data_IF_982560586668
#
_entry.id   IF_982560586668
#
_cell.length_a   1.000
_cell.length_b   1.000
_cell.length_c   1.000
_cell.angle_alpha   90.00
_cell.angle_beta   90.00
_cell.angle_gamma   90.00
#
_symmetry.space_group_name_H-M   'P 1'
#
loop_
_entity.id
_entity.type
_entity.pdbx_description
1 polymer ?
#
# COMPACT_ATOMS: atom_id res chain seq x y z
N UNK A 1 -0.03 11.91 -25.95
CA UNK A 1 0.67 11.10 -26.08
C UNK A 1 2.41 10.30 -25.52
N UNK A 2 2.12 9.07 -25.44
CA UNK A 2 3.25 8.88 -24.78
C UNK A 2 4.44 8.95 -25.70
N UNK A 3 5.67 9.93 -25.61
CA UNK A 3 6.63 9.46 -26.46
C UNK A 3 7.78 8.65 -25.79
N UNK A 4 8.32 8.92 -24.11
CA UNK A 4 9.37 7.86 -24.16
C UNK A 4 8.81 7.34 -22.25
N UNK A 5 9.55 6.56 -21.74
CA UNK A 5 9.41 6.08 -20.84
C UNK A 5 10.88 6.36 -19.98
N UNK A 6 10.97 6.82 -18.95
CA UNK A 6 12.13 6.91 -18.14
C UNK A 6 11.93 5.77 -16.77
N UNK A 7 12.73 4.70 -16.23
CA UNK A 7 12.73 4.13 -15.20
C UNK A 7 14.23 4.53 -14.81
N UNK A 8 14.12 4.52 -13.31
CA UNK A 8 15.39 5.01 -12.51
C UNK A 8 15.12 4.04 -10.99
N UNK A 9 16.09 3.99 -10.64
CA UNK A 9 16.21 3.25 -9.94
C UNK A 9 16.83 4.28 -7.90
N UNK A 10 15.59 4.15 -7.29
CA UNK A 10 16.12 5.72 -6.30
C UNK A 10 16.02 4.76 -4.97
N UNK A 11 17.11 5.00 -3.98
CA UNK A 11 17.31 3.94 -3.10
C UNK A 11 17.60 4.93 -1.90
N UNK A 12 16.88 4.79 -0.47
CA UNK A 12 17.39 5.69 0.53
C UNK A 12 18.00 5.17 1.60
N UNK A 13 19.23 5.23 2.14
CA UNK A 13 19.99 4.32 2.65
C UNK A 13 18.92 4.39 4.58
N UNK A 14 17.76 4.16 4.29
CA UNK A 14 17.13 3.84 5.59
C UNK A 14 17.68 2.64 6.84
N UNK A 15 18.57 1.83 5.90
CA UNK A 15 19.30 0.48 7.56
C UNK A 15 20.09 1.28 7.87
N UNK A 16 21.12 2.22 8.24
CA UNK A 16 21.84 3.38 8.77
C UNK A 16 21.21 3.59 10.27
N UNK A 17 19.96 3.71 10.05
CA UNK A 17 18.89 4.19 11.35
C UNK A 17 18.25 2.67 11.83
N UNK A 18 17.92 1.93 11.36
CA UNK A 18 17.54 0.29 11.02
C UNK A 18 16.09 1.08 11.41
N UNK A 19 15.40 1.81 10.20
CA UNK A 19 14.40 2.47 9.67
C UNK A 19 13.82 1.59 8.80
N UNK A 20 12.44 0.99 9.29
CA UNK A 20 11.84 0.39 8.91
C UNK A 20 12.21 -1.32 9.33
N UNK A 21 13.35 -1.42 9.94
CA UNK A 21 14.06 -2.95 10.15
C UNK A 21 12.64 -3.82 11.29
N UNK A 22 12.57 -5.19 10.29
CA UNK A 22 11.33 -6.16 10.48
C UNK A 22 12.40 -7.79 11.10
N UNK A 23 11.51 -8.52 11.86
CA UNK A 23 11.85 -10.12 11.71
C UNK A 23 12.56 -10.59 10.36
N UNK A 24 12.44 -10.33 9.19
CA UNK A 24 12.46 -10.72 8.20
C UNK A 24 13.60 -9.93 7.38
N UNK A 25 13.67 -8.27 7.46
CA UNK A 25 14.43 -7.41 6.98
C UNK A 25 14.52 -6.89 8.16
N UNK A 26 16.20 -6.93 8.52
CA UNK A 26 16.97 -6.39 9.62
C UNK A 26 17.44 -5.30 8.96
N UNK A 27 17.84 -5.03 7.61
CA UNK A 27 18.52 -4.20 7.30
C UNK A 27 17.95 -3.29 5.94
N UNK A 28 17.03 -2.84 5.91
CA UNK A 28 16.09 -2.32 4.67
C UNK A 28 16.48 -1.20 4.23
N UNK A 29 16.88 -1.09 2.81
CA UNK A 29 16.96 0.41 2.55
C UNK A 29 15.82 0.71 1.54
N UNK A 30 15.06 1.82 2.12
CA UNK A 30 13.89 1.71 1.44
C UNK A 30 14.07 2.25 -0.04
N UNK A 31 13.49 2.08 -0.90
CA UNK A 31 13.68 2.42 -2.11
C UNK A 31 12.23 2.09 -3.25
N UNK A 32 12.36 2.32 -4.66
CA UNK A 32 11.53 2.29 -5.27
C UNK A 32 12.01 2.33 -6.71
N UNK A 33 11.65 1.60 -7.70
CA UNK A 33 11.80 1.63 -9.00
C UNK A 33 10.85 2.53 -9.72
N UNK A 34 11.24 4.07 -9.80
CA UNK A 34 10.55 5.21 -10.23
C UNK A 34 10.42 5.23 -11.87
N UNK A 35 8.77 5.32 -12.40
CA UNK A 35 8.81 5.43 -14.10
C UNK A 35 8.42 6.93 -13.98
N UNK A 36 8.79 7.50 -14.99
CA UNK A 36 8.18 8.57 -15.80
C UNK A 36 7.52 8.62 -16.99
N UNK A 37 6.69 8.44 -17.10
CA UNK A 37 5.91 8.69 -19.06
C UNK A 37 6.07 9.94 -19.46
N UNK A 38 6.64 10.31 -20.43
CA UNK A 38 7.04 11.59 -20.75
C UNK A 38 5.97 11.48 -21.74
N UNK A 39 5.06 12.85 -21.84
CA UNK A 39 3.87 13.49 -22.58
C UNK A 39 4.56 14.04 -23.55
N UNK A 40 3.79 14.00 -25.01
CA UNK A 40 4.26 14.72 -25.85
C UNK A 40 2.98 16.13 -26.11
N UNK A 41 2.84 16.64 -26.80
CA UNK A 41 1.42 17.79 -26.80
C UNK A 41 0.85 18.69 -26.16
N UNK A 42 1.90 18.79 -24.84
CA UNK A 42 1.10 19.35 -23.40
C UNK A 42 0.30 18.43 -22.72
N UNK A 43 -0.02 17.56 -23.06
CA UNK A 43 -0.43 16.76 -21.78
C UNK A 43 0.75 16.79 -20.71
N UNK A 44 0.38 16.12 -19.26
CA UNK A 44 1.05 16.20 -18.12
C UNK A 44 1.83 15.17 -18.39
N UNK A 45 3.24 14.99 -17.60
CA UNK A 45 4.18 13.63 -17.50
C UNK A 45 3.14 12.88 -16.20
N UNK A 46 2.95 11.80 -16.61
CA UNK A 46 2.92 10.21 -15.30
C UNK A 46 3.85 9.75 -14.80
N UNK A 47 3.79 9.81 -13.38
CA UNK A 47 4.73 9.30 -12.54
C UNK A 47 4.25 8.44 -11.89
N UNK A 48 4.76 7.26 -11.79
CA UNK A 48 4.40 5.89 -10.50
C UNK A 48 5.42 5.37 -10.26
N UNK A 49 5.72 4.38 -9.27
CA UNK A 49 6.95 4.02 -8.70
C UNK A 49 5.86 2.54 -8.13
N UNK A 50 7.45 1.43 -8.05
CA UNK A 50 6.81 0.14 -7.13
C UNK A 50 8.20 0.59 -6.17
N UNK A 51 7.39 0.08 -5.00
CA UNK A 51 8.42 -0.06 -3.38
C UNK A 51 9.25 -0.95 -3.77
N UNK A 52 10.29 -0.96 -3.05
CA UNK A 52 11.21 -2.37 -3.19
C UNK A 52 12.05 -1.34 -1.67
N UNK A 53 13.44 -2.56 -1.12
CA UNK A 53 13.80 -2.58 0.01
C UNK A 53 15.35 -2.90 -0.24
N UNK A 54 15.86 -2.04 -1.91
CA UNK A 54 17.36 -2.43 -1.74
C UNK A 54 17.58 -2.94 -3.20
N UNK A 55 18.05 -4.29 -2.82
CA UNK A 55 18.76 -5.18 -3.66
C UNK A 55 17.35 -5.85 -4.85
N UNK A 56 17.99 -5.95 -5.88
CA UNK A 56 16.80 -5.90 -6.84
C UNK A 56 15.32 -4.90 -7.33
N UNK A 57 15.93 -3.82 -6.86
CA UNK A 57 15.19 -2.54 -7.59
C UNK A 57 16.08 -2.38 -9.15
N UNK A 58 16.72 -2.42 -9.30
CA UNK A 58 16.94 -2.72 -11.00
C UNK A 58 16.48 -3.90 -11.78
N UNK A 59 16.14 -4.99 -10.93
CA UNK A 59 15.56 -5.52 -11.83
C UNK A 59 13.81 -5.47 -11.95
N UNK A 60 13.59 -4.59 -11.15
CA UNK A 60 11.98 -3.85 -11.66
C UNK A 60 12.06 -2.43 -12.50
N UNK A 61 13.48 -1.71 -12.72
CA UNK A 61 13.60 -1.00 -13.67
C UNK A 61 14.03 -1.36 -14.64
N UNK A 62 14.60 -2.94 -14.98
CA UNK A 62 14.31 -3.79 -16.07
C UNK A 62 13.51 -4.02 -16.80
N UNK A 63 12.37 -4.64 -15.75
CA UNK A 63 11.06 -4.81 -16.05
C UNK A 63 10.41 -3.73 -16.51
N UNK A 64 10.14 -2.35 -15.74
CA UNK A 64 9.71 -1.48 -16.45
C UNK A 64 9.97 -1.02 -17.70
N UNK A 65 11.20 -0.80 -18.45
CA UNK A 65 11.82 -0.61 -19.25
C UNK A 65 11.10 -1.81 -20.36
N UNK A 66 10.99 -3.04 -20.04
CA UNK A 66 10.54 -3.84 -20.88
C UNK A 66 8.91 -4.06 -21.16
N UNK A 67 8.43 -3.84 -20.53
CA UNK A 67 6.93 -3.54 -20.24
C UNK A 67 6.50 -2.22 -20.73
N UNK A 68 6.86 -0.97 -20.64
CA UNK A 68 6.62 0.38 -21.12
C UNK A 68 6.52 0.41 -22.11
N UNK A 69 7.37 -0.35 -23.18
CA UNK A 69 7.39 -0.90 -24.77
C UNK A 69 5.80 -0.78 -24.89
N UNK A 70 5.03 -1.20 -24.32
CA UNK A 70 3.54 -1.19 -24.80
C UNK A 70 2.99 -0.05 -24.79
N UNK A 71 3.00 1.03 -23.73
CA UNK A 71 2.18 2.23 -23.38
C UNK A 71 3.25 3.03 -24.87
N UNK A 72 4.42 2.85 -25.19
CA UNK A 72 4.46 4.01 -25.90
C UNK A 72 3.82 4.53 -27.33
N UNK A 73 3.84 5.05 -27.99
CA UNK A 73 2.53 5.61 -28.97
C UNK A 73 1.33 5.96 -28.74
N UNK A 74 0.90 5.58 -27.33
CA UNK A 74 -0.53 5.54 -26.91
C UNK A 74 -0.76 6.97 -26.54
N UNK A 75 -2.22 7.72 -26.49
CA UNK A 75 -2.40 8.59 -25.99
C UNK A 75 -3.41 8.82 -24.57
N UNK A 76 -2.91 9.66 -24.04
CA UNK A 76 -4.02 9.86 -22.81
C UNK A 76 -5.71 9.38 -23.47
N UNK A 77 -6.40 9.89 -24.27
CA UNK A 77 -7.63 9.80 -24.46
C UNK A 77 -8.12 8.21 -24.52
N UNK A 78 -7.34 7.30 -25.21
CA UNK A 78 -7.08 6.38 -25.25
C UNK A 78 -7.42 5.07 -23.88
N UNK A 79 -6.44 6.01 -22.92
CA UNK A 79 -6.93 5.37 -21.73
C UNK A 79 -7.78 6.11 -20.88
N UNK A 80 -8.39 7.51 -21.23
CA UNK A 80 -9.68 7.58 -20.47
C UNK A 80 -11.27 7.12 -21.22
N UNK A 81 -11.04 6.54 -22.50
CA UNK A 81 -12.26 6.06 -23.01
C UNK A 81 -12.30 4.57 -22.83
N UNK A 82 -10.91 4.17 -22.29
CA UNK A 82 -11.29 2.65 -21.59
C UNK A 82 -9.97 2.66 -20.82
N UNK A 83 -10.18 2.68 -19.35
CA UNK A 83 -9.47 2.82 -18.16
C UNK A 83 -8.74 1.64 -17.52
N UNK A 84 -9.26 0.42 -18.23
CA UNK A 84 -8.89 -0.77 -17.79
C UNK A 84 -7.49 -1.45 -19.38
N UNK A 85 -7.11 -0.58 -20.37
CA UNK A 85 -6.34 -0.42 -21.08
C UNK A 85 -5.00 -0.26 -21.25
N UNK A 86 -5.03 0.24 -20.28
CA UNK A 86 -3.03 0.28 -19.47
C UNK A 86 -3.04 -0.74 -18.87
N UNK A 87 -3.55 -1.28 -18.33
CA UNK A 87 -3.31 -2.80 -17.04
C UNK A 87 -3.63 -3.94 -18.01
N UNK A 88 -4.38 -4.07 -18.65
CA UNK A 88 -4.05 -5.30 -19.93
C UNK A 88 -3.34 -5.33 -21.10
N UNK A 89 -2.45 -4.06 -21.47
CA UNK A 89 -1.41 -4.18 -22.19
C UNK A 89 -0.59 -5.02 -21.34
N UNK A 90 -0.35 -4.43 -20.27
CA UNK A 90 1.01 -4.41 -19.65
C UNK A 90 0.80 -6.42 -18.59
N UNK A 91 -0.34 -6.61 -18.68
CA UNK A 91 -0.55 -7.55 -17.74
C UNK A 91 -0.46 -9.15 -19.13
N UNK A 92 -1.17 -8.78 -20.40
CA UNK A 92 -1.52 -9.73 -21.05
C UNK A 92 -0.09 -10.21 -22.06
N UNK A 93 1.51 -9.27 -22.27
CA UNK A 93 2.18 -9.70 -23.10
C UNK A 93 2.43 -11.27 -22.70
N UNK A 94 2.58 -11.95 -23.51
CA UNK A 94 2.90 -13.56 -24.28
C UNK A 94 4.12 -14.21 -23.55
N UNK A 95 4.88 -13.06 -23.99
CA UNK A 95 6.20 -13.64 -23.07
C UNK A 95 6.12 -13.53 -21.98
N UNK A 96 6.00 -12.21 -21.22
CA UNK A 96 6.20 -12.14 -19.84
C UNK A 96 5.16 -12.72 -19.02
N UNK A 97 4.27 -13.57 -19.24
CA UNK A 97 3.32 -14.41 -18.19
C UNK A 97 4.13 -15.63 -18.16
N UNK A 98 5.40 -15.94 -18.80
CA UNK A 98 5.95 -16.84 -18.18
C UNK A 98 6.94 -16.53 -17.09
N UNK A 99 7.36 -15.51 -16.77
CA UNK A 99 8.03 -14.54 -15.86
C UNK A 99 7.04 -14.27 -14.54
N UNK A 100 5.70 -13.99 -15.05
CA UNK A 100 5.02 -13.43 -14.12
C UNK A 100 4.45 -12.46 -14.08
N UNK A 101 3.15 -11.74 -15.34
CA UNK A 101 2.50 -11.02 -14.08
C UNK A 101 1.16 -11.82 -13.42
N UNK A 102 0.96 -10.99 -12.58
CA UNK A 102 0.10 -11.04 -11.09
C UNK A 102 1.26 -11.69 -10.53
N UNK A 103 2.26 -11.64 -10.79
CA UNK A 103 3.51 -11.90 -9.00
C UNK A 103 4.60 -11.26 -9.35
N UNK A 104 5.15 -11.22 -8.66
CA UNK A 104 6.91 -10.84 -8.17
C UNK A 104 7.31 -9.50 -9.09
N UNK A 105 8.38 -9.25 -9.60
CA UNK A 105 9.28 -8.32 -10.02
C UNK A 105 8.18 -7.92 -11.63
N UNK A 106 7.67 -8.69 -12.25
CA UNK A 106 6.83 -8.37 -13.65
C UNK A 106 5.76 -7.41 -13.09
N UNK A 107 5.29 -7.74 -11.82
CA UNK A 107 3.72 -7.37 -11.53
C UNK A 107 3.59 -6.07 -11.33
N UNK A 108 4.89 -5.92 -9.99
CA UNK A 108 5.58 -4.78 -9.54
C UNK A 108 6.10 -3.55 -10.72
N UNK A 109 6.54 -4.11 -11.61
CA UNK A 109 6.67 -2.99 -12.70
C UNK A 109 5.24 -2.76 -13.27
N UNK A 110 4.40 -3.47 -13.90
CA UNK A 110 3.05 -2.86 -14.15
C UNK A 110 2.67 -2.30 -13.07
N UNK A 111 3.04 -2.47 -12.27
CA UNK A 111 1.98 -1.41 -11.29
C UNK A 111 2.56 -0.34 -11.18
N UNK A 112 3.72 -0.10 -11.27
CA UNK A 112 4.31 1.33 -11.33
C UNK A 112 4.29 2.65 -12.40
N UNK A 113 4.11 1.67 -13.89
CA UNK A 113 3.73 1.67 -15.26
C UNK A 113 2.17 1.78 -15.29
N UNK A 114 1.14 1.24 -14.68
CA UNK A 114 -0.05 1.62 -14.76
C UNK A 114 -0.54 2.58 -13.48
N UNK A 115 -0.07 2.57 -12.45
CA UNK A 115 0.16 4.22 -11.69
C UNK A 115 0.13 5.42 -11.90
N UNK A 116 1.43 5.10 -13.31
CA UNK A 116 1.85 6.18 -14.02
C UNK A 116 0.56 6.68 -14.78
N UNK A 117 -0.16 5.95 -15.64
CA UNK A 117 -0.90 5.96 -16.27
C UNK A 117 -2.07 6.91 -15.79
N UNK A 118 -2.50 6.34 -14.97
CA UNK A 118 -3.76 7.06 -13.46
C UNK A 118 -3.02 8.67 -13.18
N UNK A 119 -1.70 8.71 -12.75
CA UNK A 119 -1.20 10.11 -12.40
C UNK A 119 -1.45 10.88 -13.40
N UNK A 120 -1.18 10.56 -14.61
CA UNK A 120 -1.16 11.39 -15.65
C UNK A 120 -2.68 11.99 -16.07
N UNK A 121 -3.68 10.75 -16.02
CA UNK A 121 -4.89 11.16 -16.27
C UNK A 121 -5.43 12.34 -15.05
N UNK A 122 -5.29 11.58 -13.78
CA UNK A 122 -5.37 12.44 -12.82
C UNK A 122 -4.99 14.05 -12.85
N UNK A 123 -4.10 14.48 -13.64
CA UNK A 123 -3.11 15.82 -13.78
C UNK A 123 -3.60 16.70 -14.54
N UNK A 124 -4.48 15.83 -15.65
CA UNK A 124 -4.65 15.87 -16.95
C UNK A 124 -6.30 16.46 -16.54
N UNK A 125 -7.08 15.92 -15.89
CA UNK A 125 -8.06 16.40 -15.20
C UNK A 125 -7.97 17.67 -14.43
N UNK A 126 -7.06 18.22 -13.79
CA UNK A 126 -6.65 19.01 -12.42
C UNK A 126 -6.99 18.87 -11.33
N UNK A 127 -7.47 17.20 -11.27
CA UNK A 127 -7.80 16.82 -9.51
C UNK A 127 -6.64 15.68 -8.79
N UNK A 128 -6.67 15.58 -7.87
CA UNK A 128 -6.31 14.64 -6.97
C UNK A 128 -6.62 13.38 -7.56
N UNK A 129 -6.11 12.08 -7.76
CA UNK A 129 -6.47 10.78 -7.94
C UNK A 129 -7.61 10.14 -7.41
N UNK A 130 -7.91 10.38 -6.14
CA UNK A 130 -9.21 10.16 -5.33
C UNK A 130 -10.43 11.15 -5.95
N UNK A 131 -10.43 11.76 -5.84
CA UNK A 131 -11.30 12.77 -6.50
C UNK A 131 -11.43 12.55 -8.30
N UNK A 132 -10.54 12.38 -8.75
CA UNK A 132 -10.88 12.30 -10.28
C UNK A 132 -11.51 10.51 -10.33
N UNK A 133 -11.49 9.77 -9.69
CA UNK A 133 -11.64 8.47 -9.59
C UNK A 133 -13.60 9.06 -9.01
N UNK A 134 -13.47 9.38 -7.90
CA UNK A 134 -14.60 9.78 -6.96
C UNK A 134 -15.68 10.49 -8.30
N UNK A 135 -15.51 11.28 -9.29
CA UNK A 135 -16.43 11.45 -10.13
C UNK A 135 -16.90 10.57 -11.31
N UNK A 136 -16.14 9.28 -11.41
CA UNK A 136 -15.99 8.52 -12.62
C UNK A 136 -17.92 8.11 -12.15
N UNK A 137 -18.73 7.53 -13.07
CA UNK A 137 -19.60 7.40 -12.98
C UNK A 137 -19.34 5.25 -12.67
N UNK A 138 -20.30 4.73 -12.31
CA UNK A 138 -19.94 3.75 -11.81
C UNK A 138 -19.94 2.44 -12.88
N UNK A 139 -20.34 2.43 -13.99
CA UNK A 139 -20.09 1.53 -15.21
C UNK A 139 -18.75 2.27 -15.24
N UNK A 140 -18.33 3.32 -15.84
CA UNK A 140 -17.06 3.26 -16.08
C UNK A 140 -15.98 2.60 -14.75
N UNK A 141 -15.87 3.04 -13.61
CA UNK A 141 -15.02 2.15 -12.91
C UNK A 141 -15.30 0.48 -13.14
N UNK A 142 -16.28 0.16 -13.10
CA UNK A 142 -16.70 -1.49 -13.27
C UNK A 142 -15.40 -1.70 -14.50
N UNK A 143 -15.56 -0.62 -15.97
CA UNK A 143 -14.88 -1.16 -17.01
C UNK A 143 -13.02 -1.09 -16.38
N UNK A 144 -12.92 -0.32 -15.73
CA UNK A 144 -11.62 -0.44 -15.24
C UNK A 144 -11.08 -2.07 -14.63
N UNK A 145 -11.59 -2.67 -14.13
CA UNK A 145 -11.69 -4.00 -13.64
C UNK A 145 -11.50 -5.03 -14.49
N UNK A 146 -10.55 -6.03 -14.52
CA UNK A 146 -10.80 -7.22 -15.08
C UNK A 146 -11.07 -8.04 -14.08
N UNK A 147 -12.19 -8.60 -14.47
CA UNK A 147 -12.85 -9.76 -13.74
C UNK A 147 -12.39 -11.46 -13.85
N UNK A 148 -11.46 -11.87 -14.76
CA UNK A 148 -10.78 -12.91 -15.18
C UNK A 148 -10.29 -13.62 -13.41
N UNK A 149 -10.95 -14.92 -13.41
CA UNK A 149 -10.15 -15.28 -11.87
C UNK A 149 -10.99 -14.50 -10.90
N UNK A 150 -12.14 -13.83 -10.86
CA UNK A 150 -12.47 -13.39 -9.53
C UNK A 150 -13.97 -13.59 -9.74
N UNK A 151 -14.64 -13.33 -11.05
CA UNK A 151 -16.23 -13.53 -11.71
C UNK A 151 -17.04 -14.42 -10.70
N UNK A 152 -16.38 -15.71 -10.19
CA UNK A 152 -17.32 -16.67 -9.14
C UNK A 152 -17.51 -16.21 -8.06
N UNK A 153 -16.58 -14.88 -7.82
CA UNK A 153 -16.86 -14.44 -5.97
C UNK A 153 -17.05 -13.24 -6.41
N UNK A 154 -16.81 -12.73 -7.10
CA UNK A 154 -17.37 -10.94 -7.72
C UNK A 154 -17.63 -10.77 -8.69
N UNK A 155 -18.92 -10.61 -9.16
CA UNK A 155 -19.14 -10.51 -10.99
C UNK A 155 -19.36 -9.07 -11.38
N UNK A 156 -19.79 -8.81 -12.44
CA UNK A 156 -19.01 -7.64 -12.86
C UNK A 156 -20.64 -6.70 -11.95
N UNK A 157 -21.76 -7.44 -12.18
CA UNK A 157 -23.08 -7.24 -11.86
C UNK A 157 -23.38 -6.77 -10.29
N UNK A 158 -22.43 -7.55 -9.82
CA UNK A 158 -22.06 -6.95 -8.14
C UNK A 158 -21.84 -6.13 -7.94
N UNK A 159 -20.22 -5.77 -8.90
CA UNK A 159 -19.47 -4.79 -8.59
C UNK A 159 -20.33 -3.53 -8.74
N UNK A 160 -21.13 -3.39 -10.26
CA UNK A 160 -21.95 -2.60 -10.43
C UNK A 160 -22.63 -2.18 -9.74
N UNK A 161 -23.72 -3.07 -8.96
CA UNK A 161 -25.13 -2.56 -8.12
C UNK A 161 -24.12 -2.02 -6.41
N UNK A 162 -23.14 -2.54 -6.18
CA UNK A 162 -22.24 -2.10 -4.95
C UNK A 162 -21.58 -0.44 -5.24
N UNK A 163 -21.18 -0.44 -6.32
CA UNK A 163 -20.76 1.15 -6.80
C UNK A 163 -22.00 1.92 -7.04
N UNK A 164 -23.39 1.55 -7.92
CA UNK A 164 -24.21 2.04 -7.68
C UNK A 164 -25.10 2.76 -6.35
N UNK A 165 -25.37 1.35 -5.37
CA UNK A 165 -25.57 2.12 -4.14
C UNK A 165 -24.85 2.88 -3.34
N UNK A 166 -24.15 3.33 -3.40
CA UNK A 166 -22.98 4.57 -2.92
C UNK A 166 -23.06 5.70 -3.60
N UNK A 167 -23.60 6.01 -4.52
CA UNK A 167 -23.52 6.93 -5.94
C UNK A 167 -23.93 8.21 -5.21
N UNK A 168 -25.70 7.68 -4.20
CA UNK A 168 -26.07 9.26 -3.86
C UNK A 168 -25.69 9.75 -2.45
N UNK A 169 -25.00 8.83 -2.09
CA UNK A 169 -24.06 9.58 -0.63
C UNK A 169 -22.29 10.19 -0.61
N UNK A 170 -22.13 9.82 -2.00
CA UNK A 170 -20.74 10.58 -2.32
C UNK A 170 -20.34 11.50 -1.86
N UNK A 171 -21.28 13.15 -2.10
CA UNK A 171 -20.72 14.42 -1.70
C UNK A 171 -21.13 14.79 -0.51
N UNK A 172 -21.63 13.77 0.36
CA UNK A 172 -21.68 14.30 1.53
C UNK A 172 -19.96 13.38 2.55
N UNK A 173 -19.60 12.35 1.77
CA UNK A 173 -18.81 11.59 2.46
C UNK A 173 -17.34 12.15 1.89
N UNK A 174 -17.40 13.09 0.66
CA UNK A 174 -16.75 14.55 0.01
C UNK A 174 -16.37 15.65 1.19
N UNK A 175 -17.56 16.21 1.67
CA UNK A 175 -17.71 17.21 2.76
C UNK A 175 -17.16 16.66 3.81
N UNK A 176 -17.51 15.48 4.31
CA UNK A 176 -16.78 14.73 5.89
C UNK A 176 -15.20 14.49 5.76
N UNK A 177 -15.22 14.15 4.37
CA UNK A 177 -13.62 13.88 4.21
C UNK A 177 -12.14 15.00 3.97
N UNK A 178 -12.76 15.92 3.63
CA UNK A 178 -12.60 17.68 3.69
C UNK A 178 -12.17 17.88 4.88
N UNK A 179 -12.78 18.08 5.68
CA UNK A 179 -13.40 18.49 7.25
C UNK A 179 -12.64 17.50 7.82
N UNK A 180 -12.58 16.46 8.10
CA UNK A 180 -12.23 15.35 9.58
C UNK A 180 -10.98 14.74 9.18
N UNK A 181 -10.51 14.62 7.53
CA UNK A 181 -9.88 13.39 7.31
C UNK A 181 -9.97 12.45 7.10
N UNK A 182 -9.30 10.87 7.24
CA UNK A 182 -9.18 10.39 7.06
C UNK A 182 -8.37 9.22 8.37
N UNK A 183 -9.32 8.26 9.10
CA UNK A 183 -8.03 7.64 10.34
C UNK A 183 -7.17 6.97 9.92
N UNK A 184 -6.15 7.22 10.88
CA UNK A 184 -4.87 6.24 10.21
C UNK A 184 -4.54 5.78 11.77
N UNK A 185 -3.40 5.03 11.76
CA UNK A 185 -2.61 4.43 12.46
C UNK A 185 -0.62 4.23 12.36
N UNK A 186 0.30 4.81 13.61
CA UNK A 186 1.14 4.38 13.16
C UNK A 186 2.30 3.62 13.37
N UNK A 187 2.74 3.25 12.00
CA UNK A 187 3.94 1.92 12.85
C UNK A 187 5.79 2.25 13.02
N UNK A 188 5.75 3.93 12.82
CA UNK A 188 6.97 3.92 12.68
C UNK A 188 7.53 4.17 14.49
N UNK A 189 6.94 4.15 15.75
CA UNK A 189 7.13 3.70 17.16
C UNK A 189 8.17 2.37 17.02
N UNK A 190 7.88 1.15 16.53
CA UNK A 190 7.87 -0.09 17.02
C UNK A 190 8.48 -0.49 16.15
N UNK A 191 9.58 -0.40 15.65
CA UNK A 191 10.52 -1.10 14.86
C UNK A 191 11.44 -2.21 15.47
N UNK A 192 12.26 -3.21 15.26
CA UNK A 192 12.85 -3.99 15.88
C UNK A 192 14.24 -3.71 16.03
N UNK A 193 14.65 -3.06 15.56
CA UNK A 193 15.81 -2.37 15.90
C UNK A 193 16.37 -0.73 16.92
N UNK A 194 14.66 -1.15 17.33
CA UNK A 194 14.82 0.19 18.05
C UNK A 194 15.17 -0.18 19.64
N UNK A 195 15.64 0.59 20.50
CA UNK A 195 15.52 0.20 22.08
C UNK A 195 14.26 0.56 22.72
N UNK A 196 14.67 0.14 23.74
CA UNK A 196 13.40 0.55 24.57
C UNK A 196 13.23 2.22 24.77
N UNK A 197 13.91 2.69 25.30
CA UNK A 197 14.54 3.79 25.30
C UNK A 197 13.74 4.70 23.91
N UNK A 198 13.98 4.33 22.95
CA UNK A 198 13.57 5.05 21.43
C UNK A 198 11.99 4.82 21.44
N UNK A 199 11.93 3.46 22.24
CA UNK A 199 10.46 2.96 21.67
C UNK A 199 9.52 4.17 22.47
N UNK A 200 9.88 3.74 24.01
CA UNK A 200 9.03 4.98 24.69
C UNK A 200 8.81 6.12 24.78
N UNK A 201 10.08 6.23 24.04
CA UNK A 201 9.90 8.13 23.38
C UNK A 201 9.07 8.50 22.16
N UNK A 202 9.80 7.47 21.50
CA UNK A 202 8.62 7.89 19.86
C UNK A 202 6.84 7.13 20.25
N UNK A 203 6.92 6.40 21.28
CA UNK A 203 5.40 6.52 21.47
C UNK A 203 4.67 7.41 22.71
N UNK A 204 5.29 7.96 22.85
CA UNK A 204 4.61 9.12 23.97
C UNK A 204 4.61 10.53 23.26
N UNK A 205 5.68 10.68 22.42
CA UNK A 205 5.82 11.71 21.50
C UNK A 205 4.09 11.94 20.26
N UNK A 206 4.00 10.45 19.51
CA UNK A 206 2.66 10.38 19.00
C UNK A 206 1.56 9.77 19.37
N UNK A 207 1.39 10.15 20.72
CA UNK A 207 0.37 10.03 21.92
C UNK A 207 -0.10 11.21 21.82
N UNK A 208 1.12 12.29 22.24
CA UNK A 208 0.39 13.66 22.03
C UNK A 208 0.29 14.51 21.17
N UNK A 209 1.10 13.96 20.27
CA UNK A 209 0.29 14.50 18.39
C UNK A 209 -1.31 13.82 18.22
N UNK A 210 -1.53 12.88 18.63
CA UNK A 210 -2.84 12.99 18.84
C UNK A 210 -2.95 11.31 18.27
N UNK A 211 -2.31 10.49 17.82
CA UNK A 211 -2.35 9.14 17.35
C UNK A 211 -2.98 8.42 18.76
N UNK A 212 -3.70 7.16 18.30
CA UNK A 212 -4.82 6.23 19.16
C UNK A 212 -4.72 5.22 18.64
N UNK A 213 -4.06 4.67 17.36
CA UNK A 213 -3.48 3.16 16.90
C UNK A 213 -1.83 3.53 16.69
N UNK A 214 -1.93 2.34 17.07
CA UNK A 214 -0.13 1.89 17.45
C UNK A 214 0.38 0.62 16.60
N UNK A 215 0.93 0.41 15.83
CA UNK A 215 1.60 -0.77 15.27
C UNK A 215 3.17 -1.51 15.53
N UNK A 216 3.60 -2.33 16.32
CA UNK A 216 4.85 -2.53 16.53
C UNK A 216 5.21 -3.50 16.16
N UNK A 217 6.19 -3.97 15.86
CA UNK A 217 7.17 -5.03 15.22
C UNK A 217 7.31 -6.37 15.88
N UNK A 218 7.09 -7.72 15.92
CA UNK A 218 7.25 -8.92 16.89
C UNK A 218 8.07 -9.47 16.05
N UNK A 219 8.08 -10.94 16.32
CA UNK A 219 8.50 -11.89 15.35
C UNK A 219 10.21 -12.43 15.60
N UNK A 220 11.14 -11.45 16.68
CA UNK A 220 12.14 -11.49 17.05
C UNK A 220 12.55 -12.92 17.64
N UNK A 221 12.05 -13.08 19.16
CA UNK A 221 11.58 -14.01 19.92
C UNK A 221 11.07 -13.86 21.04
N UNK A 222 9.79 -15.22 21.52
CA UNK A 222 8.72 -15.13 22.53
C UNK A 222 8.85 -14.24 23.35
N UNK A 223 9.76 -14.05 24.38
CA UNK A 223 10.01 -13.44 25.52
C UNK A 223 10.42 -11.58 25.06
N UNK A 224 11.43 -11.41 24.18
CA UNK A 224 11.53 -9.82 23.34
C UNK A 224 9.35 -9.50 22.93
N UNK A 225 9.03 -10.59 22.51
CA UNK A 225 7.75 -9.78 21.76
C UNK A 225 7.09 -9.71 22.93
N UNK A 226 6.87 -10.48 23.91
CA UNK A 226 6.13 -10.12 25.08
C UNK A 226 6.21 -8.97 25.57
N UNK A 227 7.39 -8.78 25.93
CA UNK A 227 8.14 -7.48 26.62
C UNK A 227 7.72 -6.82 26.06
N UNK A 228 7.48 -6.20 24.63
CA UNK A 228 7.79 -5.28 23.87
C UNK A 228 5.69 -4.60 23.78
N UNK A 229 5.31 -5.83 23.98
CA UNK A 229 3.88 -5.88 24.04
C UNK A 229 3.06 -5.14 25.48
N UNK A 230 4.44 -5.67 26.59
CA UNK A 230 4.57 -5.05 27.94
C UNK A 230 5.04 -4.02 28.25
N UNK A 231 5.77 -3.37 27.45
CA UNK A 231 6.18 -1.85 27.66
C UNK A 231 5.46 -1.09 26.82
N UNK A 232 4.83 -1.10 25.56
CA UNK A 232 3.94 -0.50 24.93
C UNK A 232 2.48 -0.07 26.32
N UNK A 233 1.66 -1.16 26.44
CA UNK A 233 1.10 -1.17 27.44
C UNK A 233 1.22 -0.09 28.76
N UNK A 234 2.58 -0.55 29.32
CA UNK A 234 3.42 0.43 30.64
C UNK A 234 3.12 1.87 29.90
N UNK A 235 3.72 1.96 29.09
CA UNK A 235 3.89 3.86 28.31
C UNK A 235 2.68 4.16 28.27
N UNK A 236 1.95 3.68 26.93
CA UNK A 236 0.23 3.97 26.59
C UNK A 236 -1.05 3.64 27.44
N UNK A 237 -0.85 2.66 28.55
CA UNK A 237 -2.09 2.04 28.69
C UNK A 237 -3.07 1.17 28.04
N UNK A 238 -4.26 1.94 27.77
CA UNK A 238 -5.24 0.02 27.28
C UNK A 238 -6.28 1.43 26.47
N UNK A 239 -6.40 2.83 26.48
CA UNK A 239 -6.95 3.25 25.75
C UNK A 239 -6.71 3.62 24.21
N UNK A 240 -5.85 3.11 23.78
CA UNK A 240 -4.86 3.02 22.62
C UNK A 240 -5.06 2.08 22.26
N UNK A 241 -5.33 1.69 20.54
CA UNK A 241 -5.38 0.44 19.91
C UNK A 241 -3.73 -0.07 19.59
N UNK A 242 -3.55 -1.53 20.04
CA UNK A 242 -2.40 -1.89 19.90
C UNK A 242 -2.02 -3.07 18.77
N UNK A 243 -1.58 -3.28 17.42
CA UNK A 243 -1.46 -3.82 16.47
C UNK A 243 0.08 -4.25 16.68
N UNK A 244 0.02 -5.89 15.93
CA UNK A 244 1.53 -6.17 15.74
C UNK A 244 1.98 -6.98 14.35
N UNK A 245 3.18 -6.86 14.14
CA UNK A 245 3.56 -6.96 12.55
C UNK A 245 4.74 -8.24 12.76
N UNK A 246 4.18 -9.37 12.34
CA UNK A 246 5.12 -10.67 12.79
C UNK A 246 6.02 -10.79 11.15
N UNK A 247 5.13 -9.81 10.63
CA UNK A 247 6.58 -10.23 8.82
C UNK A 247 6.79 -11.67 8.77
N UNK A 248 5.75 -11.96 8.74
CA UNK A 248 5.53 -13.53 8.27
C UNK A 248 6.81 -15.04 8.60
N UNK A 249 7.38 -14.30 9.98
CA UNK A 249 8.31 -14.84 10.49
C UNK A 249 8.16 -16.59 10.99
N UNK A 250 7.03 -16.67 11.45
CA UNK A 250 6.28 -17.81 12.16
C UNK A 250 5.92 -19.35 11.43
N UNK A 251 6.26 -20.22 12.06
CA UNK A 251 4.84 -21.70 11.00
C UNK A 251 3.57 -21.28 12.04
N UNK A 252 2.54 -22.44 11.50
CA UNK A 252 1.53 -21.86 12.10
C UNK A 252 1.54 -22.07 13.87
N UNK A 253 1.97 -23.48 14.65
CA UNK A 253 2.10 -23.48 15.68
C UNK A 253 3.13 -22.60 16.57
N UNK A 254 4.20 -22.03 15.88
CA UNK A 254 4.48 -20.63 16.58
C UNK A 254 4.07 -19.49 16.22
N UNK A 255 3.19 -19.47 15.30
CA UNK A 255 1.92 -18.23 15.18
C UNK A 255 1.31 -18.43 16.56
N UNK A 256 0.61 -19.61 16.82
CA UNK A 256 -0.38 -19.57 17.51
C UNK A 256 0.11 -19.50 19.24
N UNK A 257 0.89 -19.86 19.11
CA UNK A 257 2.16 -19.87 20.76
C UNK A 257 2.00 -18.64 21.00
N UNK A 258 2.82 -17.63 19.59
CA UNK A 258 3.30 -16.44 19.83
C UNK A 258 2.15 -15.61 20.47
N UNK A 259 0.98 -15.74 19.46
CA UNK A 259 -0.14 -14.94 19.45
C UNK A 259 -0.78 -15.26 20.99
N UNK A 260 -1.04 -16.39 21.69
CA UNK A 260 -1.74 -16.80 22.81
C UNK A 260 -0.99 -15.78 23.72
N UNK A 261 0.41 -16.08 24.19
CA UNK A 261 1.20 -15.39 24.74
C UNK A 261 1.30 -13.53 25.00
N UNK A 262 1.51 -13.38 23.67
CA UNK A 262 0.93 -11.58 23.64
C UNK A 262 -0.80 -10.95 23.50
N UNK A 263 -1.76 -12.40 23.61
CA UNK A 263 -3.35 -11.89 23.92
C UNK A 263 -3.67 -11.25 25.43
N UNK A 264 -3.01 -11.26 26.69
CA UNK A 264 -3.35 -10.82 27.58
C UNK A 264 -2.89 -8.78 27.57
N UNK A 265 -2.42 -8.65 26.26
CA UNK A 265 -2.04 -7.09 25.96
C UNK A 265 -3.12 -6.73 25.13
N UNK A 266 -4.08 -6.74 25.19
CA UNK A 266 -5.78 -6.52 24.45
C UNK A 266 -4.81 -6.12 22.86
N UNK A 267 -4.85 -7.00 22.07
CA UNK A 267 -4.20 -6.84 21.23
C UNK A 267 -5.42 -6.95 19.73
N UNK A 268 -5.37 -5.48 18.67
CA UNK A 268 -5.96 -5.31 18.27
C UNK A 268 -6.29 -6.30 16.51
N UNK A 269 -5.52 -6.28 16.69
CA UNK A 269 -4.78 -7.61 14.95
C UNK A 269 -3.32 -7.99 15.29
N UNK A 270 -2.98 -9.11 14.40
CA UNK A 270 -1.80 -9.77 14.25
C UNK A 270 -2.10 -9.55 12.72
N UNK A 271 -0.43 -9.05 12.27
CA UNK A 271 -0.39 -8.98 11.11
C UNK A 271 0.70 -9.93 10.24
N UNK A 272 0.41 -10.49 9.05
CA UNK A 272 1.30 -11.38 8.82
C UNK A 272 2.08 -12.20 9.57
N UNK A 273 0.98 -13.16 10.14
CA UNK A 273 1.72 -14.23 11.51
C UNK A 273 2.85 -15.46 10.39
N UNK A 274 2.39 -15.53 9.32
CA UNK A 274 2.80 -16.58 8.27
C UNK A 274 3.10 -16.27 7.08
N UNK A 275 3.54 -17.59 6.33
CA UNK A 275 3.71 -17.28 5.01
C UNK A 275 2.39 -16.50 4.20
N UNK A 276 2.80 -15.45 3.30
CA UNK A 276 1.94 -14.82 2.57
C UNK A 276 1.33 -15.60 1.85
N UNK A 277 1.68 -16.57 1.73
CA UNK A 277 1.01 -17.74 0.26
C UNK A 277 0.31 -19.27 1.27
N UNK A 278 0.42 -19.18 2.46
CA UNK A 278 -0.52 -19.83 3.05
C UNK A 278 -1.77 -19.66 3.53
N UNK A 279 -2.61 -19.35 2.84
CA UNK A 279 -4.08 -18.99 3.05
C UNK A 279 -4.73 -19.88 3.96
N UNK A 280 -4.67 -21.41 3.83
CA UNK A 280 -5.15 -22.26 5.04
C UNK A 280 -4.18 -22.59 6.01
N UNK A 281 -3.07 -21.75 6.41
CA UNK A 281 -2.42 -21.53 7.24
C UNK A 281 -3.35 -20.69 8.24
N UNK A 282 -3.01 -19.02 7.74
CA UNK A 282 -3.40 -18.00 8.10
C UNK A 282 -5.50 -18.72 8.61
N UNK A 283 -6.00 -19.58 7.85
CA UNK A 283 -7.12 -19.97 8.36
C UNK A 283 -7.31 -20.54 10.12
N UNK A 284 -6.14 -21.40 9.70
CA UNK A 284 -6.31 -22.39 10.81
C UNK A 284 -5.98 -21.59 12.57
N UNK A 285 -4.69 -20.41 12.00
CA UNK A 285 -4.07 -19.57 12.82
C UNK A 285 -5.41 -19.08 13.50
N UNK A 286 -5.92 -18.12 12.44
CA UNK A 286 -6.81 -17.07 13.02
C UNK A 286 -8.35 -18.11 14.00
N UNK A 287 -8.72 -19.61 13.31
CA UNK A 287 -9.49 -20.58 13.95
C UNK A 287 -9.32 -20.52 15.87
N UNK A 288 -7.76 -21.26 16.20
CA UNK A 288 -6.70 -20.65 16.90
C UNK A 288 -6.85 -20.13 17.95
N UNK A 289 -6.56 -18.87 17.57
CA UNK A 289 -6.06 -17.41 18.34
C UNK A 289 -7.56 -16.60 18.16
N UNK A 290 -9.38 -16.75 18.02
CA UNK A 290 -9.99 -16.10 18.00
C UNK A 290 -10.29 -15.45 19.48
N UNK A 291 -10.70 -14.33 19.93
CA UNK A 291 -11.03 -13.30 18.79
C UNK A 291 -10.23 -12.46 18.17
N UNK A 292 -8.56 -12.77 18.27
CA UNK A 292 -8.00 -11.75 17.51
C UNK A 292 -7.73 -12.15 16.42
N UNK A 293 -8.08 -10.80 15.75
CA UNK A 293 -8.15 -10.95 14.23
C UNK A 293 -6.77 -10.71 13.35
N UNK A 294 -7.19 -11.10 12.56
CA UNK A 294 -5.40 -11.39 11.55
C UNK A 294 -5.73 -10.45 10.34
N UNK A 295 -4.39 -9.69 9.96
CA UNK A 295 -4.28 -8.61 8.76
C UNK A 295 -3.35 -9.47 8.48
N UNK A 296 -3.33 -8.89 6.72
CA UNK A 296 -2.50 -9.47 5.63
C UNK A 296 -2.91 -8.71 4.62
N UNK A 297 -1.79 -9.02 3.39
CA UNK A 297 -1.94 -8.29 1.84
C UNK A 297 -0.92 -7.64 1.55
N UNK A 298 0.05 -6.76 2.38
CA UNK A 298 1.06 -6.30 2.14
C UNK A 298 1.89 -6.95 0.54
N UNK A 299 2.11 -8.65 0.48
CA UNK A 299 2.86 -9.50 0.20
C UNK A 299 1.58 -10.10 -0.85
N UNK A 300 0.47 -10.48 -0.45
CA UNK A 300 -0.56 -11.29 -1.57
C UNK A 300 -0.73 -10.40 -2.75
N UNK A 301 -0.17 -11.28 -3.84
CA UNK A 301 0.97 -10.41 -5.10
C UNK A 301 -0.39 -10.44 -6.42
N UNK A 302 -1.40 -10.71 -6.03
CA UNK A 302 -2.94 -10.48 -6.76
C UNK A 302 -4.14 -10.67 -6.28
N UNK A 303 -5.28 -10.17 -7.18
CA UNK A 303 -6.62 -10.26 -7.13
C UNK A 303 -7.03 -11.30 -6.66
N UNK A 304 -6.19 -12.42 -6.63
CA UNK A 304 -6.87 -13.76 -6.67
C UNK A 304 -6.46 -14.43 -5.89
N UNK A 305 -5.53 -14.22 -4.91
CA UNK A 305 -4.51 -14.43 -3.30
C UNK A 305 -5.87 -13.86 -2.60
N UNK A 306 -6.10 -12.54 -2.49
CA UNK A 306 -7.45 -12.01 -1.84
C UNK A 306 -8.21 -12.56 -2.09
N UNK A 307 -9.13 -12.94 -3.19
CA UNK A 307 -10.12 -13.79 -3.02
C UNK A 307 -10.24 -15.14 -2.47
N UNK A 308 -8.89 -16.12 -2.32
CA UNK A 308 -8.41 -16.94 -1.47
C UNK A 308 -8.96 -16.70 0.05
N UNK A 309 -8.11 -15.75 0.52
CA UNK A 309 -8.03 -14.99 1.87
C UNK A 309 -9.40 -14.83 2.21
N UNK A 310 -10.33 -14.20 1.70
CA UNK A 310 -11.95 -13.78 1.87
C UNK A 310 -12.92 -14.93 1.87
N UNK A 311 -12.44 -15.97 0.66
CA UNK A 311 -13.58 -16.91 0.58
C UNK A 311 -12.84 -17.67 1.98
N UNK A 312 -11.85 -18.33 1.92
CA UNK A 312 -11.44 -19.24 3.52
C UNK A 312 -12.02 -18.42 4.80
N UNK A 313 -12.28 -17.48 4.77
CA UNK A 313 -12.41 -16.26 5.72
C UNK A 313 -11.19 -16.63 6.86
N UNK A 314 -9.84 -16.11 6.59
CA UNK A 314 -8.99 -16.54 6.55
C UNK A 314 -8.07 -14.73 7.34
N UNK A 315 -9.02 -13.61 6.90
CA UNK A 315 -8.41 -12.49 7.45
C UNK A 315 -9.69 -11.91 8.10
N UNK A 316 -9.38 -10.93 9.39
CA UNK A 316 -10.54 -9.98 9.51
C UNK A 316 -10.08 -8.54 9.02
N UNK A 317 -8.81 -8.19 8.44
CA UNK A 317 -8.74 -7.09 7.98
C UNK A 317 -7.28 -7.32 6.48
N UNK A 318 -8.35 -6.86 5.70
CA UNK A 318 -7.66 -6.73 4.03
C UNK A 318 -6.58 -5.76 3.45
N UNK A 319 -5.56 -6.15 3.97
CA UNK A 319 -4.19 -4.92 4.12
C UNK A 319 -3.55 -4.94 2.44
N UNK A 320 -4.49 -4.10 1.44
CA UNK A 320 -3.74 -3.89 -0.29
C UNK A 320 -2.43 -3.06 0.16
N UNK A 321 -1.69 -3.84 -0.81
CA UNK A 321 -0.16 -2.65 -1.22
C UNK A 321 -0.96 -1.82 -2.64
N UNK A 322 -0.65 -0.96 -2.34
CA UNK A 322 -0.35 -0.35 -3.99
C UNK A 322 0.55 -0.33 -5.22
N UNK A 323 1.06 -1.07 -4.59
CA UNK A 323 2.60 -1.76 -5.78
C UNK A 323 2.23 -2.96 -5.77
N UNK A 324 2.06 -4.45 -5.09
CA UNK A 324 2.29 -5.31 -5.14
C UNK A 324 1.31 -5.96 -5.52
N UNK A 325 -0.08 -5.06 -6.11
CA UNK A 325 -1.05 -5.34 -7.11
C UNK A 325 -1.02 -4.32 -8.18
N UNK A 326 -1.46 -5.16 -9.57
CA UNK A 326 -0.96 -3.86 -10.62
C UNK A 326 -1.21 -2.79 -10.78
N UNK A 327 -1.87 -1.79 -9.88
CA UNK A 327 -2.10 -0.45 -9.43
C UNK A 327 -3.26 -0.52 -9.24
N UNK A 328 -4.30 0.56 -9.40
CA UNK A 328 -5.20 1.29 -8.91
C UNK A 328 -6.37 0.30 -9.74
N UNK A 329 -6.35 -0.18 -11.04
CA UNK A 329 -7.53 -1.26 -11.51
C UNK A 329 -7.32 -2.03 -10.72
N UNK A 330 -6.54 -3.07 -9.56
CA UNK A 330 -6.44 -4.35 -8.87
C UNK A 330 -6.91 -3.77 -7.83
N UNK A 331 -5.89 -2.77 -7.29
CA UNK A 331 -6.80 -2.33 -6.29
C UNK A 331 -8.04 -2.44 -5.89
N UNK A 332 -9.21 -1.42 -7.06
CA UNK A 332 -10.58 -1.36 -6.79
C UNK A 332 -11.11 -2.94 -6.98
N UNK A 333 -10.45 -3.89 -7.59
CA UNK A 333 -11.53 -4.91 -7.48
C UNK A 333 -10.92 -5.54 -6.58
N UNK A 334 -9.79 -5.51 -5.84
CA UNK A 334 -9.98 -6.19 -4.03
C UNK A 334 -10.64 -5.26 -3.03
N UNK A 335 -10.53 -3.99 -3.32
CA UNK A 335 -11.79 -3.15 -2.11
C UNK A 335 -13.18 -3.58 -2.25
N UNK A 336 -13.33 -4.00 -3.57
CA UNK A 336 -15.14 -4.48 -3.67
C UNK A 336 -15.23 -5.71 -3.53
N UNK A 337 -14.18 -7.01 -3.61
CA UNK A 337 -14.17 -8.24 -3.10
C UNK A 337 -14.41 -8.27 -1.26
N UNK A 338 -13.57 -7.38 -1.03
CA UNK A 338 -13.44 -7.03 0.88
C UNK A 338 -14.98 -6.41 1.08
N UNK A 339 -15.57 -5.39 0.41
CA UNK A 339 -16.96 -4.40 1.13
C UNK A 339 -17.62 -5.82 0.58
N UNK A 340 -17.59 -7.02 -0.27
CA UNK A 340 -18.51 -8.13 -0.72
C UNK A 340 -18.22 -9.06 0.74
N UNK A 341 -16.97 -9.37 0.88
CA UNK A 341 -16.82 -10.05 2.64
C UNK A 341 -17.12 -9.75 3.35
N UNK A 342 -17.26 -8.41 3.84
CA UNK A 342 -17.56 -7.63 4.88
C UNK A 342 -16.37 -7.32 5.58
N UNK A 343 -15.76 -7.32 5.27
CA UNK A 343 -14.05 -7.19 5.56
C UNK A 343 -13.13 -5.69 5.42
N UNK A 344 -12.79 -5.40 6.65
CA UNK A 344 -12.21 -3.36 6.41
C UNK A 344 -11.09 -4.02 5.42
N UNK A 345 -10.89 -2.49 4.91
CA UNK A 345 -9.43 -2.31 4.44
C UNK A 345 -9.05 -1.51 4.85
N UNK A 346 -7.26 -2.38 5.60
CA UNK A 346 -6.39 -0.91 6.16
C UNK A 346 -4.97 -1.06 4.67
N UNK A 347 -4.90 -0.18 3.97
CA UNK A 347 -3.15 -0.45 3.67
C UNK A 347 -2.98 -0.51 4.07
N UNK A 348 -1.32 -1.08 3.92
CA UNK A 348 0.31 -1.22 4.00
C UNK A 348 0.59 -0.12 3.12
N UNK A 349 1.47 0.48 3.79
CA UNK A 349 2.33 1.72 3.89
C UNK A 349 3.46 1.72 3.93
N UNK A 350 3.97 0.98 5.08
CA UNK A 350 5.48 0.94 5.39
C UNK A 350 6.76 1.16 4.60
N UNK A 351 6.49 2.18 3.67
CA UNK A 351 7.62 2.01 2.37
C UNK A 351 7.54 3.81 1.82
N UNK A 352 8.62 3.73 1.21
CA UNK A 352 8.38 5.12 0.55
C UNK A 352 7.43 5.78 -0.38
N UNK A 353 6.91 6.51 -0.55
CA UNK A 353 6.07 6.80 -1.53
C UNK A 353 4.88 5.75 -1.53
N UNK A 354 4.67 5.24 -0.66
CA UNK A 354 3.15 4.50 -0.23
C UNK A 354 2.41 4.64 0.35
N UNK A 355 2.43 5.67 1.78
CA UNK A 355 1.34 6.66 2.16
C UNK A 355 1.41 7.57 1.36
N UNK A 356 2.02 8.47 0.33
CA UNK A 356 1.67 8.98 -0.55
C UNK A 356 0.59 8.47 -1.70
N UNK A 357 0.70 7.03 -1.94
CA UNK A 357 -0.60 6.49 -2.89
C UNK A 357 -1.77 5.61 -2.52
N UNK A 358 -1.47 5.02 -0.27
CA UNK A 358 -2.73 5.02 -0.25
C UNK A 358 -3.68 5.67 0.19
N UNK A 359 -3.43 6.72 0.84
CA UNK A 359 -4.42 8.05 1.03
C UNK A 359 -5.03 8.05 -0.08
N UNK A 360 -5.10 8.20 -1.21
CA UNK A 360 -6.11 8.17 -2.37
C UNK A 360 -6.81 7.17 -2.24
N UNK A 361 -6.41 5.71 -2.64
CA UNK A 361 -7.02 4.40 -2.29
C UNK A 361 -8.22 4.66 -1.34
N UNK A 362 -7.51 4.68 -0.30
CA UNK A 362 -8.23 4.56 1.20
C UNK A 362 -9.89 5.47 0.87
N UNK A 363 -9.40 6.68 0.43
CA UNK A 363 -10.33 7.87 0.26
C UNK A 363 -11.37 7.04 -1.12
N UNK A 364 -11.03 6.84 -2.05
CA UNK A 364 -11.90 6.15 -2.94
C UNK A 364 -12.71 5.11 -2.31
N UNK A 365 -11.94 4.04 -1.35
CA UNK A 365 -12.74 3.19 -0.61
C UNK A 365 -13.69 3.87 -0.13
N UNK A 366 -13.86 5.12 1.39
CA UNK A 366 -14.80 4.94 1.97
C UNK A 366 -16.14 5.77 0.69
N UNK A 367 -15.70 6.80 -0.36
CA UNK A 367 -16.27 7.47 -0.90
C UNK A 367 -17.51 7.18 -2.03
N UNK A 368 -16.88 5.81 -2.89
CA UNK A 368 -17.07 4.94 -3.59
C UNK A 368 -17.73 3.36 -3.45
N UNK A 369 -17.01 2.43 -2.40
CA UNK A 369 -17.18 1.19 -2.06
C UNK A 369 -17.99 1.14 -0.87
N UNK A 370 -17.01 1.31 0.54
CA UNK A 370 -17.83 0.95 1.79
C UNK A 370 -18.58 2.04 2.31
N UNK A 371 -18.56 3.25 1.56
CA UNK A 371 -19.08 4.20 2.64
C UNK A 371 -18.84 4.86 3.67
N UNK A 372 -18.05 3.94 4.64
CA UNK A 372 -17.49 4.20 6.02
C UNK A 372 -15.87 3.99 6.29
N UNK A 373 -15.56 4.80 7.16
CA UNK A 373 -14.54 4.52 7.90
C UNK A 373 -14.52 3.63 9.14
N UNK A 374 -15.62 3.02 9.46
CA UNK A 374 -15.46 2.11 10.63
C UNK A 374 -14.55 0.86 10.36
N UNK A 375 -13.52 1.05 11.64
CA UNK A 375 -12.88 -0.55 11.07
C UNK A 375 -12.03 -0.53 10.03
N UNK A 376 -11.80 1.01 9.79
CA UNK A 376 -10.90 1.49 8.76
C UNK A 376 -9.70 2.49 8.88
N UNK A 377 -8.43 2.50 8.75
CA UNK A 377 -7.44 3.02 8.98
C UNK A 377 -6.24 3.30 7.93
N UNK A 378 -5.03 3.94 7.66
CA UNK A 378 -4.42 4.00 6.70
C UNK A 378 -3.17 3.65 7.61
N UNK A 379 -1.80 3.14 7.07
CA UNK A 379 -0.88 3.00 8.01
C UNK A 379 -0.43 4.13 7.38
N UNK A 380 0.36 4.36 8.68
CA UNK A 380 1.92 5.59 8.72
C UNK A 380 3.22 5.69 9.26
N UNK A 381 3.88 5.75 8.03
CA UNK A 381 5.45 5.69 8.23
C UNK A 381 5.89 6.86 8.13
N UNK A 382 6.73 7.51 9.05
CA UNK A 382 6.69 8.79 9.83
C UNK A 382 8.01 9.50 9.22
N UNK A 383 8.63 8.84 7.15
CA UNK A 383 9.65 9.22 7.14
C UNK A 383 9.93 9.39 5.45
N UNK A 384 10.64 10.18 4.93
CA UNK A 384 11.11 10.15 3.44
C UNK A 384 9.92 11.06 2.52
N UNK A 385 8.73 11.56 3.49
CA UNK A 385 7.82 12.61 2.77
C UNK A 385 8.62 13.64 2.05
N UNK A 386 9.52 14.22 2.85
CA UNK A 386 10.10 15.59 2.20
C UNK A 386 10.69 15.40 0.82
N UNK A 387 10.65 14.18 0.20
CA UNK A 387 11.30 13.94 -1.00
C UNK A 387 10.29 14.24 -2.16
N UNK A 388 8.88 14.24 -1.59
CA UNK A 388 8.06 14.62 -2.52
C UNK A 388 7.36 16.18 -2.62
N UNK A 389 6.58 16.45 -4.16
CA UNK A 389 6.07 17.96 -3.98
C UNK A 389 5.34 17.85 -3.33
N UNK A 390 4.27 16.98 -3.37
CA UNK A 390 3.04 17.01 -2.42
C UNK A 390 3.20 16.22 -1.58
N UNK A 391 3.45 16.18 -0.29
CA UNK A 391 3.71 15.07 0.85
C UNK A 391 2.58 15.18 1.37
N UNK A 392 2.16 13.73 2.30
CA UNK A 392 0.86 13.61 2.91
C UNK A 392 0.88 14.64 4.13
N UNK A 393 -0.27 14.81 4.63
CA UNK A 393 -0.29 15.80 5.52
C UNK A 393 -1.09 14.79 6.95
N UNK A 394 -0.86 15.27 8.11
CA UNK A 394 -1.29 14.62 9.29
C UNK A 394 -1.78 15.40 10.03
N UNK A 395 -2.96 15.21 10.58
CA UNK A 395 -3.24 16.32 11.64
C UNK A 395 -4.18 15.39 12.86
N UNK A 396 -3.78 15.02 13.83
CA UNK A 396 -4.66 14.44 15.09
C UNK A 396 -4.16 12.51 14.56
N UNK A 397 -3.83 12.27 14.11
CA UNK A 397 -4.04 10.73 13.42
C UNK A 397 -4.92 10.73 12.38
N UNK A 398 -5.18 11.51 11.62
CA UNK A 398 -5.75 11.06 10.84
C UNK A 398 -5.17 11.71 9.47
N UNK A 399 -5.26 11.55 7.96
CA UNK A 399 -4.92 12.04 6.75
C UNK A 399 -5.78 13.08 5.96
N UNK A 400 -5.25 14.31 6.15
CA UNK A 400 -5.59 15.39 5.10
C UNK A 400 -6.09 14.93 4.01
N UNK A 401 -7.11 15.26 3.23
CA UNK A 401 -7.57 14.70 1.85
C UNK A 401 -6.29 15.61 1.15
N UNK A 402 -5.90 15.34 0.05
CA UNK A 402 -4.65 15.53 -1.09
C UNK A 402 -5.88 16.55 -1.68
N UNK A 403 -5.41 17.92 -2.21
CA UNK A 403 -5.83 18.71 -3.10
C UNK A 403 -4.96 18.74 -4.65
N UNK A 404 -3.82 18.29 -4.68
CA UNK A 404 -2.96 19.03 -6.03
C UNK A 404 -3.83 17.81 -6.46
N UNK A 405 -3.28 17.70 -8.10
CA UNK A 405 -3.68 17.04 -8.73
C UNK A 405 -2.51 15.97 -9.06
N UNK A 406 -3.10 14.40 -9.30
CA UNK A 406 -1.97 13.45 -9.74
C UNK A 406 -2.72 12.55 -8.61
N UNK A 407 -1.61 11.62 -8.34
CA UNK A 407 -1.44 10.58 -7.19
C UNK A 407 -0.06 11.00 -6.17
N UNK A 408 -0.11 12.07 -6.19
CA UNK A 408 0.68 12.95 -4.98
C UNK A 408 2.39 12.19 -5.32
N UNK A 409 2.85 11.33 -6.12
CA UNK A 409 4.27 10.64 -5.93
C UNK A 409 5.15 11.61 -6.75
N UNK A 410 5.20 12.42 -7.03
CA UNK A 410 6.00 13.46 -7.66
C UNK A 410 7.34 13.64 -6.98
N UNK A 411 8.14 13.04 -7.06
CA UNK A 411 9.52 13.29 -6.65
C UNK A 411 10.24 14.84 -6.46
N UNK A 412 11.29 15.04 -6.28
CA UNK A 412 11.79 16.29 -6.39
C UNK A 412 12.97 16.40 -7.26
N UNK A 413 12.97 16.88 -8.53
CA UNK A 413 14.46 16.76 -8.83
C UNK A 413 15.87 16.09 -8.34
N UNK A 414 15.84 17.00 -7.54
CA UNK A 414 16.82 16.90 -6.12
C UNK A 414 17.45 15.71 -5.73
N UNK A 415 16.37 15.14 -4.84
CA UNK A 415 16.25 14.50 -4.66
C UNK A 415 16.26 12.87 -5.25
N UNK A 416 15.36 12.59 -6.66
CA UNK A 416 15.77 11.68 -7.52
C UNK A 416 17.34 11.58 -8.06
N UNK A 417 17.95 13.02 -7.88
CA UNK A 417 19.17 12.86 -8.53
C UNK A 417 20.46 12.43 -7.39
N UNK A 418 19.90 13.09 -5.79
CA UNK A 418 20.62 12.76 -5.19
C UNK A 418 21.05 11.21 -4.68
N UNK A 419 19.44 10.37 -4.64
CA UNK A 419 19.27 9.10 -4.36
C UNK A 419 19.42 7.83 -5.41
N UNK A 420 19.73 8.25 -6.84
CA UNK A 420 20.01 7.36 -7.80
C UNK A 420 20.93 6.52 -7.85
N UNK A 421 20.47 4.93 -7.66
CA UNK A 421 21.51 4.14 -6.99
C UNK A 421 22.03 3.57 -8.81
N UNK A 422 23.65 3.16 -8.68
CA UNK A 422 24.46 4.08 -7.98
C UNK A 422 25.32 4.98 -7.86
N UNK A 423 24.86 5.45 -8.83
CA UNK A 423 25.58 7.35 -9.06
C UNK A 423 25.29 8.77 -8.03
N UNK A 424 23.91 8.41 -7.60
CA UNK A 424 23.87 9.39 -6.59
C UNK A 424 24.57 10.05 -5.34
N UNK A 425 24.54 11.77 -5.13
CA UNK A 425 25.56 11.67 -4.31
C UNK A 425 25.61 10.97 -2.74
N UNK A 426 24.47 10.45 -2.26
CA UNK A 426 24.04 9.69 -1.14
C UNK A 426 24.94 8.39 -1.19
N UNK A 427 25.14 7.71 -2.14
CA UNK A 427 25.71 6.33 -3.00
C UNK A 427 27.25 6.59 -2.90
N UNK A 428 27.49 7.50 -4.11
CA UNK A 428 28.95 8.08 -4.45
C UNK A 428 29.96 8.14 -3.20
N UNK A 429 29.78 8.95 -2.23
CA UNK A 429 30.12 8.79 -0.96
C UNK A 429 30.00 7.89 -0.42
N UNK A 430 29.63 7.05 -0.32
CA UNK A 430 29.80 5.32 0.02
C UNK A 430 30.91 4.48 -0.60
N UNK A 431 31.16 5.00 -1.86
CA UNK A 431 32.06 4.09 -2.50
C UNK A 431 33.57 4.23 -1.82
N UNK A 432 33.44 5.58 -1.43
CA UNK A 432 34.72 6.32 -1.12
C UNK A 432 35.16 6.03 -0.25
N UNK A 433 34.47 5.81 0.94
CA UNK A 433 34.67 5.23 2.54
C UNK A 433 34.95 3.88 2.57
#
# INVERSE_FOLDING_TARGET
MIESIEARDIRFPTSRDSHGSDAMNPDPDYSCAYATLKMRGGDPDGNGLTFTIGRGTDLCVAAINGLGKHLIGRSLDEFEADLGLAARLLLNDSQYRWLGPEKGVVHLAAAALNNAVWDALAKRAGKPLWRYVADLSPEKLVSAIDFRHIADFLSKEDALARLTAQAPGKAARIERLLSEGYPAYTTSAGWIGYTDDQIVSLLKNAYADGWRHFKIKVGGDLASDVRRCALFRETLGKDVKLSVDANQVWNIDQAVAAIKAIAPYDIYWVEEPTSPDDVLGHKEIARQVAPIQLATGEHAHNKVMFKQFLQAEAIGFCQIDSCRLAGVNEVIAVMLMADKAGIPVCPHAGGVGLCEYVQHLSMIDYICISGTMEGRVIEHAAHLHQHFRNPIEIREGRYLAPLAPGYSVDLWPQSMADHEFPNGKVWAEEALA
#
